data_IF_930521745492
#
_entry.id   IF_930521745492
#
_cell.length_a   1.000
_cell.length_b   1.000
_cell.length_c   1.000
_cell.angle_alpha   90.00
_cell.angle_beta   90.00
_cell.angle_gamma   90.00
#
_symmetry.space_group_name_H-M   'P 1'
#
loop_
_entity.id
_entity.type
_entity.pdbx_description
1 polymer ?
#
# COMPACT_ATOMS: atom_id res chain seq x y z
N UNK A 1 -18.88 29.53 14.54
CA UNK A 1 -19.26 28.39 14.38
C UNK A 1 -18.28 26.93 15.69
N UNK A 2 -18.72 26.09 15.99
CA UNK A 2 -18.76 25.15 16.62
C UNK A 2 -17.29 24.60 16.88
N UNK A 3 -16.47 24.66 15.78
CA UNK A 3 -14.94 24.20 15.17
C UNK A 3 -15.13 22.74 15.05
N UNK A 4 -16.36 22.22 15.18
CA UNK A 4 -16.64 20.71 14.97
C UNK A 4 -16.54 20.37 12.89
N UNK A 5 -16.44 19.23 12.80
CA UNK A 5 -16.61 18.80 11.64
C UNK A 5 -18.44 19.22 11.25
N UNK A 6 -18.87 19.36 10.16
CA UNK A 6 -19.91 18.99 9.51
C UNK A 6 -20.16 18.00 9.15
N UNK A 7 -20.42 17.15 9.89
CA UNK A 7 -20.90 15.41 8.69
C UNK A 7 -21.30 15.08 7.88
N UNK A 8 -21.70 13.87 6.96
CA UNK A 8 -21.65 13.87 6.28
C UNK A 8 -22.94 13.00 6.72
N UNK A 9 -24.09 12.79 6.78
CA UNK A 9 -25.09 11.34 7.69
C UNK A 9 -24.65 10.29 7.29
N UNK A 10 -24.52 9.86 5.73
CA UNK A 10 -23.91 8.85 5.04
C UNK A 10 -22.85 8.05 5.59
N UNK A 11 -21.82 9.16 6.20
CA UNK A 11 -20.46 8.74 6.40
C UNK A 11 -20.72 7.84 8.05
N UNK A 12 -22.00 8.20 8.85
CA UNK A 12 -22.47 7.37 9.65
C UNK A 12 -22.75 5.84 9.93
N UNK A 13 -22.45 5.10 8.82
CA UNK A 13 -22.50 3.90 7.87
C UNK A 13 -23.29 3.08 9.29
N UNK A 14 -22.31 2.81 10.21
CA UNK A 14 -23.38 1.97 11.39
C UNK A 14 -24.46 2.89 12.14
N UNK A 15 -24.65 3.42 11.49
CA UNK A 15 -25.99 4.12 12.13
C UNK A 15 -27.32 3.94 10.37
N UNK A 16 -26.99 4.39 9.43
CA UNK A 16 -27.34 4.23 8.46
C UNK A 16 -27.82 2.55 7.74
N UNK A 17 -26.98 1.62 8.10
CA UNK A 17 -26.77 0.50 7.99
C UNK A 17 -26.36 0.15 6.26
N UNK A 18 -25.65 1.61 5.75
CA UNK A 18 -25.46 1.05 4.47
C UNK A 18 -23.76 1.80 4.12
N UNK A 19 -23.61 0.94 3.26
CA UNK A 19 -21.93 0.66 3.09
C UNK A 19 -21.87 2.31 2.36
N UNK A 20 -20.43 2.74 2.92
CA UNK A 20 -20.13 4.23 2.78
C UNK A 20 -18.77 4.04 2.44
N UNK A 21 -18.30 4.76 1.05
CA UNK A 21 -17.01 4.98 -0.01
C UNK A 21 -16.25 6.32 1.18
N UNK A 22 -15.36 5.79 2.00
CA UNK A 22 -14.80 7.41 2.71
C UNK A 22 -13.81 7.90 1.83
N UNK A 23 -13.59 9.02 1.10
CA UNK A 23 -12.46 9.34 0.95
C UNK A 23 -12.04 10.68 1.89
N UNK A 24 -10.56 10.65 2.14
CA UNK A 24 -9.80 9.79 2.63
C UNK A 24 -10.58 8.60 3.54
N UNK A 25 -9.81 7.14 3.02
CA UNK A 25 -10.04 5.94 3.81
C UNK A 25 -8.98 6.03 5.12
N UNK A 26 -9.15 4.83 5.67
CA UNK A 26 -8.58 4.68 7.16
C UNK A 26 -6.66 4.99 6.88
N UNK A 27 -6.05 5.30 5.87
CA UNK A 27 -4.72 5.87 5.27
C UNK A 27 -4.70 7.21 5.43
N UNK A 28 -5.67 7.61 5.64
CA UNK A 28 -5.58 9.25 5.97
C UNK A 28 -5.12 9.77 4.68
N UNK A 29 -5.96 11.56 4.38
CA UNK A 29 -5.06 12.45 3.46
C UNK A 29 -3.09 12.40 3.68
N UNK A 30 -3.21 12.16 4.74
CA UNK A 30 -1.65 12.49 4.96
C UNK A 30 -1.51 11.41 5.94
N UNK A 31 -0.41 10.80 6.16
CA UNK A 31 0.01 9.59 7.22
C UNK A 31 1.37 9.96 8.00
N UNK A 32 2.06 8.98 8.16
CA UNK A 32 3.36 9.04 8.89
C UNK A 32 4.18 9.80 7.96
N UNK A 33 4.71 9.81 6.97
CA UNK A 33 5.48 10.69 5.79
C UNK A 33 5.87 11.93 6.36
N UNK A 34 6.56 12.19 6.90
CA UNK A 34 7.13 13.39 7.62
C UNK A 34 6.64 14.88 6.46
N UNK A 35 5.56 15.89 6.78
CA UNK A 35 6.00 17.26 6.28
C UNK A 35 6.48 17.58 6.63
N UNK A 36 7.49 19.43 5.89
CA UNK A 36 8.17 20.33 6.50
C UNK A 36 7.55 21.22 6.27
N UNK A 37 8.75 22.56 7.15
CA UNK A 37 7.78 23.82 6.99
C UNK A 37 9.19 24.62 6.88
N UNK A 38 9.01 25.43 5.91
CA UNK A 38 10.04 26.57 5.39
C UNK A 38 9.88 28.08 5.92
N UNK A 39 10.42 28.31 6.81
CA UNK A 39 10.32 29.99 7.30
C UNK A 39 9.94 31.10 6.40
N UNK A 40 11.18 31.30 5.93
CA UNK A 40 11.42 32.25 4.42
C UNK A 40 10.06 31.84 3.46
N UNK A 41 9.33 30.67 3.27
CA UNK A 41 8.25 30.84 2.26
C UNK A 41 6.77 30.94 3.30
N UNK A 42 7.11 30.70 4.20
CA UNK A 42 6.15 30.43 5.24
C UNK A 42 4.49 29.26 4.89
N UNK A 43 5.59 28.15 3.92
CA UNK A 43 4.49 27.16 3.52
C UNK A 43 5.03 25.47 4.10
N UNK A 44 4.26 24.97 4.46
CA UNK A 44 3.96 23.70 4.89
C UNK A 44 4.06 22.40 4.13
N UNK A 45 4.94 21.82 3.87
CA UNK A 45 5.14 20.72 2.46
C UNK A 45 4.44 19.38 2.92
N UNK A 46 3.06 18.74 2.08
CA UNK A 46 2.82 17.86 2.91
C UNK A 46 2.54 17.09 1.72
N UNK A 47 3.44 15.39 2.27
CA UNK A 47 2.78 14.35 1.00
C UNK A 47 1.12 13.88 1.36
N UNK A 48 0.67 14.84 0.71
CA UNK A 48 -1.18 14.65 0.55
C UNK A 48 -1.33 12.97 0.03
N UNK A 49 -2.79 12.46 -0.41
CA UNK A 49 -3.33 11.44 -0.73
C UNK A 49 -4.89 10.82 -1.06
N UNK A 50 -5.00 10.24 -2.00
CA UNK A 50 -6.52 9.55 -2.06
C UNK A 50 -6.63 8.28 -1.98
N UNK A 51 -6.52 7.50 -0.95
CA UNK A 51 -6.92 6.47 -0.61
C UNK A 51 -8.34 5.94 -0.23
N UNK A 52 -9.34 5.66 -1.17
CA UNK A 52 -10.75 5.11 -1.29
C UNK A 52 -10.85 3.90 0.08
N UNK A 53 -11.36 3.97 0.74
CA UNK A 53 -12.05 3.02 1.20
C UNK A 53 -13.15 2.83 1.75
N UNK A 54 -13.80 1.36 1.88
CA UNK A 54 -15.36 1.14 2.02
C UNK A 54 -15.22 0.73 3.37
N UNK A 55 -16.59 1.25 3.94
CA UNK A 55 -16.95 0.81 5.59
C UNK A 55 -18.61 0.15 5.42
N UNK A 56 -18.31 -0.94 6.61
CA UNK A 56 -20.03 -1.14 6.42
C UNK A 56 -20.27 -1.66 7.44
N UNK A 57 -21.57 -1.92 8.07
CA UNK A 57 -22.20 -2.02 9.58
C UNK A 57 -22.34 -3.61 9.52
N UNK A 58 -22.23 -4.28 8.45
CA UNK A 58 -22.41 -5.14 8.50
C UNK A 58 -21.30 -6.32 8.87
N UNK A 59 -21.39 -7.25 9.67
CA UNK A 59 -20.63 -7.90 10.96
C UNK A 59 -21.21 -9.47 11.24
N UNK A 60 -20.15 -10.32 10.92
CA UNK A 60 -20.78 -12.04 11.02
C UNK A 60 -20.00 -12.41 12.74
N UNK A 61 -20.19 -13.26 13.22
CA UNK A 61 -19.56 -14.02 14.03
C UNK A 61 -17.73 -14.16 13.70
N UNK A 62 -17.82 -14.25 12.45
CA UNK A 62 -15.89 -14.12 12.38
C UNK A 62 -15.37 -13.11 12.78
N UNK A 63 -16.05 -11.82 12.10
CA UNK A 63 -15.64 -10.26 12.63
C UNK A 63 -16.09 -9.90 13.83
N UNK A 64 -16.46 -10.78 14.91
CA UNK A 64 -16.34 -10.49 16.44
C UNK A 64 -14.76 -10.30 17.41
N UNK A 65 -14.67 -9.63 18.11
CA UNK A 65 -13.25 -9.50 18.61
C UNK A 65 -12.49 -10.86 18.45
N UNK A 66 -11.12 -11.52 17.96
CA UNK A 66 -10.43 -12.68 18.42
C UNK A 66 -9.42 -12.46 18.94
N UNK A 67 -8.72 -13.17 19.31
CA UNK A 67 -7.00 -12.69 20.04
C UNK A 67 -6.39 -12.98 19.27
N UNK A 68 -6.40 -13.52 17.73
CA UNK A 68 -5.14 -13.15 16.94
C UNK A 68 -6.27 -12.01 15.50
N UNK A 69 -5.74 -11.26 15.03
CA UNK A 69 -6.52 -10.48 13.57
C UNK A 69 -6.77 -9.09 14.37
N UNK A 70 -7.08 -8.31 12.99
CA UNK A 70 -7.00 -7.31 13.20
C UNK A 70 -9.07 -7.05 13.73
N UNK A 71 -9.22 -6.10 15.02
CA UNK A 71 -9.83 -5.80 15.49
C UNK A 71 -11.03 -4.63 15.53
N UNK A 72 -11.23 -4.08 14.31
CA UNK A 72 -11.50 -2.98 14.00
C UNK A 72 -13.09 -2.46 14.40
N UNK A 73 -13.98 -3.72 14.34
CA UNK A 73 -15.68 -3.26 14.47
C UNK A 73 -16.46 -3.16 12.95
N UNK A 74 -15.48 -3.87 12.36
CA UNK A 74 -15.94 -3.55 10.92
C UNK A 74 -15.82 -4.75 10.00
N UNK A 75 -16.45 -5.35 8.74
CA UNK A 75 -15.89 -6.58 8.38
C UNK A 75 -14.97 -6.31 6.98
N UNK A 76 -14.06 -6.91 7.23
CA UNK A 76 -12.33 -6.76 6.14
C UNK A 76 -13.26 -7.61 4.66
N UNK A 77 -13.71 -8.41 4.82
CA UNK A 77 -14.39 -9.39 3.67
C UNK A 77 -15.48 -8.54 2.65
N UNK A 78 -16.46 -8.07 3.68
CA UNK A 78 -17.30 -7.64 3.08
C UNK A 78 -17.17 -5.66 2.50
N UNK A 79 -15.96 -5.82 2.79
CA UNK A 79 -15.21 -4.01 1.95
C UNK A 79 -14.23 -4.64 1.29
N UNK A 80 -14.17 -6.00 0.43
CA UNK A 80 -13.09 -6.04 -0.39
C UNK A 80 -13.21 -5.51 -2.10
N UNK A 81 -13.17 -5.01 -2.69
CA UNK A 81 -13.03 -4.85 -3.75
C UNK A 81 -14.00 -5.93 -4.80
N UNK A 82 -15.05 -5.22 -5.45
CA UNK A 82 -16.36 -6.71 -5.85
C UNK A 82 -15.25 -7.51 -7.26
N UNK A 83 -15.89 -8.32 -8.03
CA UNK A 83 -15.04 -8.58 -8.78
C UNK A 83 -15.79 -8.46 -9.72
N UNK A 84 -15.45 -6.72 -10.32
CA UNK A 84 -15.63 -6.43 -11.56
C UNK A 84 -14.44 -5.34 -11.92
N UNK A 85 -14.53 -5.66 -13.22
CA UNK A 85 -13.26 -4.81 -14.11
C UNK A 85 -13.47 -3.15 -14.02
N UNK A 86 -14.39 -2.49 -14.00
CA UNK A 86 -14.86 -1.38 -13.53
C UNK A 86 -14.47 -1.03 -12.20
N UNK A 87 -14.82 -1.41 -11.08
CA UNK A 87 -14.46 -1.09 -10.02
C UNK A 87 -12.79 -1.56 -8.99
N UNK A 88 -12.16 -2.40 -9.89
CA UNK A 88 -11.16 -2.27 -9.77
C UNK A 88 -10.16 -1.25 -11.06
N UNK A 89 -10.63 -0.79 -12.03
CA UNK A 89 -9.95 0.69 -12.48
C UNK A 89 -10.08 1.60 -12.15
N UNK A 90 -11.38 2.05 -11.09
CA UNK A 90 -11.98 2.83 -10.58
C UNK A 90 -11.11 3.29 -9.61
N UNK A 91 -10.37 2.26 -8.57
CA UNK A 91 -9.92 2.47 -7.32
C UNK A 91 -8.45 2.25 -8.04
N UNK A 92 -8.15 1.82 -8.91
CA UNK A 92 -6.84 2.62 -9.26
C UNK A 92 -6.54 4.03 -9.47
N UNK A 93 -7.80 4.50 -10.15
CA UNK A 93 -7.41 5.87 -10.66
C UNK A 93 -8.00 6.67 -9.12
N UNK A 94 -8.57 6.46 -8.78
CA UNK A 94 -8.97 7.28 -7.22
C UNK A 94 -7.93 6.79 -6.25
N UNK A 95 -6.25 6.02 -6.32
CA UNK A 95 -5.46 6.18 -5.46
C UNK A 95 -4.28 6.85 -6.18
N UNK A 96 -4.57 7.96 -5.53
CA UNK A 96 -3.34 8.78 -6.30
C UNK A 96 -2.75 10.15 -5.14
N UNK A 97 -1.55 10.68 -5.09
CA UNK A 97 -1.18 11.14 -4.62
C UNK A 97 -0.78 12.31 -5.11
N UNK A 98 -0.48 13.47 -3.84
CA UNK A 98 0.17 15.28 -4.30
C UNK A 98 1.15 15.65 -3.25
N UNK A 99 1.91 16.37 -3.62
CA UNK A 99 2.75 17.02 -3.31
C UNK A 99 2.23 18.45 -3.00
N UNK A 100 1.67 18.65 -1.49
CA UNK A 100 0.83 19.71 -1.35
C UNK A 100 1.32 21.12 -0.53
N UNK A 101 1.82 22.20 -0.88
CA UNK A 101 2.40 23.48 -0.30
C UNK A 101 1.14 24.12 0.13
N UNK A 102 0.67 23.78 1.37
CA UNK A 102 -0.33 24.53 2.20
C UNK A 102 0.03 25.96 3.02
N UNK A 103 -0.20 27.33 3.09
CA UNK A 103 -0.05 28.33 3.38
C UNK A 103 -0.91 28.30 4.90
N UNK A 104 -0.11 27.70 6.03
CA UNK A 104 -0.59 27.72 7.48
C UNK A 104 -1.63 28.96 7.95
N UNK A 105 -1.57 30.46 7.37
CA UNK A 105 -2.07 31.59 8.11
C UNK A 105 -3.16 31.59 7.45
N UNK A 106 -3.25 31.66 5.99
CA UNK A 106 -4.46 31.62 5.25
C UNK A 106 -5.52 30.32 4.92
N UNK A 107 -4.83 28.93 5.29
CA UNK A 107 -5.61 28.28 5.48
C UNK A 107 -5.77 27.66 3.62
N UNK A 108 -5.05 28.08 2.65
CA UNK A 108 -5.17 27.69 1.48
C UNK A 108 -3.90 26.82 0.70
N UNK A 109 -4.47 26.49 -0.43
CA UNK A 109 -3.53 26.08 -1.04
C UNK A 109 -2.42 26.81 -1.85
N UNK A 110 -0.93 26.88 -1.94
CA UNK A 110 -0.27 28.03 -2.57
C UNK A 110 0.26 27.22 -3.84
N UNK A 111 0.77 26.14 -3.67
CA UNK A 111 0.85 25.27 -4.98
C UNK A 111 0.81 23.90 -4.48
N UNK A 112 0.35 23.24 -5.47
CA UNK A 112 0.47 21.89 -5.51
C UNK A 112 1.05 20.83 -7.29
N UNK A 113 1.81 19.84 -6.66
CA UNK A 113 2.27 18.60 -8.00
C UNK A 113 1.47 17.63 -7.74
N UNK A 114 0.97 17.34 -8.33
CA UNK A 114 0.19 15.80 -8.61
C UNK A 114 0.97 15.00 -8.77
N UNK A 115 0.93 13.57 -8.29
CA UNK A 115 1.44 12.38 -8.61
C UNK A 115 0.61 10.83 -9.00
N UNK A 116 0.74 10.38 -9.92
CA UNK A 116 0.12 9.37 -10.09
C UNK A 116 -0.43 8.09 -9.23
N UNK A 117 0.45 7.93 -8.61
CA UNK A 117 0.37 7.21 -7.51
C UNK A 117 0.19 7.89 -6.00
N UNK A 118 -0.75 7.12 -4.69
CA UNK A 118 -0.73 7.62 -3.53
C UNK A 118 0.51 6.67 -2.60
N UNK A 119 1.23 7.32 -1.35
CA UNK A 119 1.79 6.69 -0.48
C UNK A 119 3.32 7.32 -1.01
N UNK A 120 3.23 8.48 -1.18
CA UNK A 120 4.86 8.92 -1.64
C UNK A 120 5.28 9.74 -0.10
N UNK A 121 7.15 9.36 -0.14
CA UNK A 121 7.57 9.58 0.85
C UNK A 121 7.32 11.45 1.39
N UNK A 122 7.92 11.33 2.42
CA UNK A 122 8.46 12.26 3.40
C UNK A 122 8.82 13.70 2.60
N UNK A 123 9.01 14.93 3.14
CA UNK A 123 9.64 15.85 2.52
C UNK A 123 10.38 16.61 3.69
N UNK A 124 11.67 17.45 2.80
CA UNK A 124 12.33 18.03 3.56
C UNK A 124 12.26 19.35 2.97
N UNK A 125 12.33 20.47 3.71
CA UNK A 125 13.10 21.84 2.63
C UNK A 125 14.24 22.24 2.96
N UNK A 126 14.92 23.81 2.72
CA UNK A 126 15.89 23.90 2.52
C UNK A 126 16.19 25.52 2.65
N UNK A 127 16.81 26.25 3.02
CA UNK A 127 16.77 27.47 2.83
C UNK A 127 17.42 28.11 1.45
N UNK A 128 17.85 27.28 0.95
CA UNK A 128 18.16 27.38 -0.29
C UNK A 128 16.71 27.59 -1.40
N UNK A 129 15.54 27.83 -1.14
CA UNK A 129 14.58 27.66 -1.98
C UNK A 129 14.10 25.97 -2.52
N UNK A 130 14.50 25.01 -2.02
CA UNK A 130 14.16 24.03 -2.45
C UNK A 130 13.29 22.97 -0.98
N UNK A 131 12.68 22.20 -1.96
CA UNK A 131 11.76 21.28 -1.47
C UNK A 131 12.12 19.89 -2.11
N UNK A 132 12.48 18.86 -1.03
CA UNK A 132 12.70 17.62 -1.75
C UNK A 132 11.68 16.40 -1.16
N UNK A 133 11.44 15.63 -2.22
CA UNK A 133 10.75 14.51 -1.77
C UNK A 133 10.97 12.97 -2.84
N UNK A 134 11.29 11.81 -1.84
CA UNK A 134 11.04 10.75 -2.55
C UNK A 134 9.07 10.05 -3.30
N UNK A 135 9.25 9.28 -4.63
CA UNK A 135 7.48 9.04 -5.01
C UNK A 135 8.05 7.88 -4.55
N UNK A 136 6.59 6.95 -4.16
CA UNK A 136 6.04 5.40 -4.33
C UNK A 136 6.75 4.93 -5.32
N UNK A 137 6.50 5.44 -6.53
CA UNK A 137 7.14 5.04 -8.02
C UNK A 137 8.68 4.61 -8.44
N UNK A 138 9.38 5.23 -7.05
CA UNK A 138 10.86 5.35 -6.71
C UNK A 138 11.65 6.13 -7.38
N UNK A 139 10.90 7.76 -7.36
CA UNK A 139 11.97 9.28 -8.36
C UNK A 139 12.17 9.63 -7.13
N UNK A 140 13.59 10.56 -7.33
CA UNK A 140 13.44 10.99 -5.78
C UNK A 140 13.80 13.00 -6.88
N UNK A 141 13.27 13.67 -6.29
CA UNK A 141 12.98 14.99 -6.80
C UNK A 141 13.02 16.25 -5.81
N UNK A 142 13.43 17.10 -6.01
CA UNK A 142 13.57 18.73 -6.12
C UNK A 142 12.58 19.61 -6.06
N UNK A 143 12.27 20.30 -6.16
CA UNK A 143 11.02 21.40 -6.45
C UNK A 143 11.63 22.87 -5.93
N UNK A 144 11.33 23.72 -6.89
CA UNK A 144 11.59 25.15 -5.90
C UNK A 144 10.08 25.13 -4.69
N UNK A 145 10.61 25.71 -3.69
CA UNK A 145 9.95 25.81 -2.62
C UNK A 145 8.49 26.52 -2.33
N UNK A 146 8.96 27.78 -3.17
CA UNK A 146 7.85 28.85 -3.59
C UNK A 146 6.88 28.54 -4.73
N UNK A 147 6.79 27.72 -5.37
CA UNK A 147 6.42 27.70 -6.83
C UNK A 147 5.83 25.93 -7.15
N UNK A 148 6.64 25.62 -6.84
CA UNK A 148 6.30 23.85 -7.19
C UNK A 148 7.03 23.25 -8.21
N UNK A 149 7.93 24.25 -8.71
CA UNK A 149 8.86 24.06 -10.08
C UNK A 149 9.74 22.98 -9.78
N UNK A 150 9.11 21.82 -10.60
CA UNK A 150 10.56 20.58 -10.79
C UNK A 150 11.66 20.81 -10.74
N UNK A 151 12.89 20.94 -10.32
CA UNK A 151 14.22 21.25 -10.57
C UNK A 151 15.27 19.81 -10.44
N UNK A 152 14.46 19.02 -9.56
CA UNK A 152 15.70 17.79 -10.23
C UNK A 152 14.51 16.37 -10.14
N UNK A 153 14.93 15.49 -11.04
CA UNK A 153 14.00 14.24 -11.20
C UNK A 153 14.84 13.28 -11.29
N UNK A 154 15.68 12.54 -10.22
CA UNK A 154 16.35 10.99 -10.52
C UNK A 154 15.39 9.69 -10.17
N UNK A 155 16.17 8.34 -10.87
CA UNK A 155 15.73 7.37 -11.37
C UNK A 155 16.54 6.61 -9.32
N UNK A 156 15.76 6.23 -8.77
CA UNK A 156 15.79 5.60 -7.61
C UNK A 156 15.69 3.88 -7.59
N UNK A 157 15.49 3.78 -8.60
CA UNK A 157 14.76 1.91 -8.83
C UNK A 157 13.96 1.45 -7.78
N UNK A 158 13.56 1.76 -7.04
CA UNK A 158 12.28 1.68 -6.19
C UNK A 158 12.40 2.43 -5.02
N UNK A 159 10.30 2.46 -4.71
CA UNK A 159 10.02 3.14 -3.99
C UNK A 159 10.93 4.16 -2.81
N UNK A 160 10.21 5.27 -2.27
CA UNK A 160 10.56 6.19 -1.25
C UNK A 160 9.52 6.36 -0.57
N UNK A 161 9.24 6.14 0.69
CA UNK A 161 8.14 6.32 1.58
C UNK A 161 9.18 7.39 3.08
N UNK A 162 10.19 7.45 3.25
CA UNK A 162 11.26 7.86 4.57
C UNK A 162 11.34 9.52 3.97
N UNK A 163 11.19 10.29 4.92
CA UNK A 163 12.05 11.74 4.29
C UNK A 163 13.14 11.21 4.34
N UNK A 164 13.84 13.10 3.09
CA UNK A 164 15.05 13.15 3.09
C UNK A 164 15.72 14.11 4.41
N UNK A 165 16.71 14.18 4.71
CA UNK A 165 17.86 14.93 5.36
C UNK A 165 18.75 15.08 4.62
N UNK A 166 19.65 16.53 5.02
CA UNK A 166 20.98 17.29 5.38
C UNK A 166 21.21 17.41 5.94
N UNK A 167 23.07 17.76 5.76
CA UNK A 167 23.93 17.44 6.73
C UNK A 167 25.72 18.11 5.97
N UNK A 168 26.30 18.89 6.62
CA UNK A 168 28.18 19.19 6.18
C UNK A 168 28.85 17.95 7.00
N UNK A 169 29.99 17.93 5.71
CA UNK A 169 31.18 17.11 6.45
C UNK A 169 32.02 17.71 5.12
N UNK A 170 32.96 18.34 6.37
CA UNK A 170 34.51 19.22 5.71
C UNK A 170 34.03 20.16 4.91
N UNK A 171 32.87 21.03 4.94
CA UNK A 171 32.54 22.28 4.23
C UNK A 171 31.56 21.86 2.86
N UNK A 172 31.17 19.99 2.87
CA UNK A 172 30.60 20.26 1.98
C UNK A 172 29.23 19.59 1.96
N UNK A 173 28.01 20.07 1.26
CA UNK A 173 26.63 19.56 1.52
C UNK A 173 26.13 18.27 1.52
N UNK A 174 25.82 17.44 1.69
CA UNK A 174 24.97 16.21 1.07
C UNK A 174 23.19 16.26 1.78
N UNK A 175 23.24 15.24 0.95
CA UNK A 175 21.15 14.95 1.28
C UNK A 175 21.07 13.25 1.21
N UNK A 176 20.69 12.90 2.04
CA UNK A 176 20.68 11.30 2.58
C UNK A 176 19.23 11.08 2.69
N UNK A 177 18.69 9.68 1.76
CA UNK A 177 17.77 9.12 2.00
C UNK A 177 17.75 8.18 1.80
N UNK A 178 16.24 6.81 2.28
CA UNK A 178 16.33 5.69 1.87
C UNK A 178 15.47 5.31 0.71
N UNK A 179 16.09 4.43 -0.26
CA UNK A 179 14.68 4.13 -0.65
C UNK A 179 14.36 2.80 -0.43
N UNK A 180 13.57 2.49 -0.07
CA UNK A 180 12.62 2.00 0.63
C UNK A 180 11.15 1.59 0.29
N UNK A 181 10.12 0.49 -0.14
CA UNK A 181 9.03 0.55 -0.46
C UNK A 181 8.30 -0.19 1.00
N UNK A 182 7.80 0.03 1.22
CA UNK A 182 6.90 -0.06 3.17
C UNK A 182 5.43 0.27 3.70
N UNK A 183 5.58 0.55 4.92
CA UNK A 183 4.49 0.75 5.47
C UNK A 183 2.75 -0.12 5.11
N UNK A 184 2.05 0.26 5.38
CA UNK A 184 0.72 -0.23 5.07
C UNK A 184 0.06 -0.61 3.83
N UNK A 185 0.23 0.82 3.09
CA UNK A 185 -0.33 0.95 1.97
C UNK A 185 0.41 -0.32 0.94
N UNK A 186 1.88 -0.85 0.77
CA UNK A 186 2.15 -2.09 -0.12
C UNK A 186 1.63 -3.59 0.29
N UNK A 187 1.01 -3.47 1.73
CA UNK A 187 0.87 -4.74 2.62
C UNK A 187 -0.85 -5.21 1.74
N UNK A 188 -1.40 -3.79 2.13
CA UNK A 188 -3.25 -4.08 1.86
C UNK A 188 -3.56 -3.49 0.56
N UNK A 189 -2.96 -2.34 -0.06
CA UNK A 189 -3.88 -1.71 -1.23
C UNK A 189 -4.22 -2.78 -2.66
N UNK A 190 -3.78 -4.32 -2.27
CA UNK A 190 -3.85 -4.85 -3.25
C UNK A 190 -4.12 -4.28 -4.79
N UNK A 191 -4.81 -4.06 -5.81
CA UNK A 191 -5.06 -3.81 -7.04
C UNK A 191 -5.31 -2.16 -7.34
N UNK A 192 -5.56 -2.15 -6.37
CA UNK A 192 -5.68 -0.61 -6.18
C UNK A 192 -3.77 0.32 -5.73
N UNK A 193 -2.81 -0.48 -5.53
CA UNK A 193 -1.37 -0.29 -6.13
C UNK A 193 -1.32 0.27 -7.16
N UNK A 194 -1.70 -0.50 -8.39
CA UNK A 194 -1.67 0.38 -9.49
C UNK A 194 -0.25 0.10 -10.06
N UNK A 195 0.01 1.43 -10.58
CA UNK A 195 1.93 1.49 -10.97
C UNK A 195 2.89 1.03 -9.81
N UNK A 196 2.29 1.16 -8.11
CA UNK A 196 3.07 0.68 -7.55
C UNK A 196 3.54 -0.55 -7.12
N UNK A 197 2.73 -1.67 -7.62
CA UNK A 197 2.70 -3.17 -7.79
C UNK A 197 3.95 -3.55 -8.41
N UNK A 198 4.22 -2.90 -9.27
CA UNK A 198 5.55 -3.03 -10.55
C UNK A 198 6.91 -2.40 -9.72
N UNK A 199 6.87 -2.02 -8.92
CA UNK A 199 7.85 -1.27 -7.95
C UNK A 199 8.93 -1.95 -6.97
N UNK A 200 9.90 -2.38 -7.21
CA UNK A 200 10.61 -3.60 -5.93
C UNK A 200 10.47 -2.55 -5.07
N UNK A 201 10.81 -3.93 -3.72
CA UNK A 201 11.68 -2.89 -2.78
C UNK A 201 13.47 -3.45 -2.65
N UNK A 202 13.82 -2.04 -3.09
CA UNK A 202 15.15 -2.36 -2.98
C UNK A 202 15.80 -1.35 -1.87
N UNK A 203 16.27 -2.06 -0.74
CA UNK A 203 16.56 -1.24 0.59
C UNK A 203 17.97 -0.36 0.35
N UNK A 204 18.25 0.68 0.57
CA UNK A 204 19.73 1.60 0.50
C UNK A 204 19.25 2.74 0.90
N UNK A 205 20.80 3.40 1.85
CA UNK A 205 20.81 4.21 1.74
C UNK A 205 21.55 5.22 0.85
N UNK A 206 21.08 6.04 0.31
CA UNK A 206 21.29 7.29 -1.21
C UNK A 206 21.34 8.45 -0.01
N UNK A 207 23.07 8.64 -0.25
CA UNK A 207 23.86 9.79 0.03
C UNK A 207 24.15 10.70 -1.44
N UNK A 208 23.24 12.14 -1.91
CA UNK A 208 23.52 12.93 -2.90
C UNK A 208 24.34 14.17 -2.25
N UNK A 209 25.41 14.53 -3.46
CA UNK A 209 25.93 15.93 -3.19
C UNK A 209 26.07 16.15 -4.38
N UNK A 210 26.19 17.77 -4.61
CA UNK A 210 26.41 18.41 -5.84
C UNK A 210 27.63 17.85 -6.95
N UNK A 211 27.87 17.51 -8.17
CA UNK A 211 29.02 16.75 -9.07
C UNK A 211 29.20 15.19 -8.08
N UNK A 212 28.47 14.69 -7.71
CA UNK A 212 28.92 13.47 -7.04
C UNK A 212 28.46 12.72 -8.75
N UNK A 213 29.24 11.56 -8.91
CA UNK A 213 29.35 10.75 -9.92
C UNK A 213 29.21 9.24 -9.88
N UNK A 214 28.55 8.70 -8.84
CA UNK A 214 28.66 7.44 -8.27
C UNK A 214 26.85 7.05 -9.02
N UNK A 215 27.27 5.84 -9.35
CA UNK A 215 25.93 4.87 -10.44
C UNK A 215 25.58 4.01 -9.72
N UNK A 216 24.11 3.88 -9.19
CA UNK A 216 23.49 2.84 -8.72
C UNK A 216 24.57 1.59 -9.20
N UNK A 217 23.97 0.47 -8.70
CA UNK A 217 24.20 -0.69 -9.39
C UNK A 217 22.95 -1.54 -10.35
N UNK A 218 22.88 -2.08 -10.56
CA UNK A 218 21.83 -2.82 -11.67
C UNK A 218 20.96 -3.23 -10.62
N UNK A 219 19.79 -3.38 -10.84
CA UNK A 219 18.72 -3.78 -9.70
C UNK A 219 18.75 -4.98 -10.26
N UNK A 220 18.42 -6.21 -8.73
CA UNK A 220 18.43 -7.80 -9.16
C UNK A 220 17.77 -7.98 -9.83
N UNK A 221 18.53 -9.46 -10.79
CA UNK A 221 17.63 -9.77 -11.79
C UNK A 221 16.38 -10.94 -10.94
N UNK A 222 14.97 -10.28 -11.41
CA UNK A 222 13.94 -10.70 -10.93
C UNK A 222 13.32 -12.02 -12.10
N UNK A 223 13.55 -13.27 -11.54
CA UNK A 223 13.30 -14.59 -12.51
C UNK A 223 11.59 -14.05 -12.60
N UNK A 224 11.29 -14.59 -14.14
CA UNK A 224 9.48 -14.09 -14.20
C UNK A 224 8.76 -15.14 -13.17
N UNK A 225 7.66 -15.05 -12.51
CA UNK A 225 7.05 -15.83 -11.71
C UNK A 225 6.08 -17.19 -12.40
N UNK A 226 6.27 -18.42 -12.41
CA UNK A 226 5.43 -19.01 -13.21
C UNK A 226 3.97 -19.08 -13.05
N UNK A 227 3.11 -18.13 -13.30
CA UNK A 227 2.11 -18.17 -13.07
C UNK A 227 0.71 -19.26 -13.38
N UNK A 228 1.08 -20.10 -12.99
CA UNK A 228 0.61 -21.69 -13.00
C UNK A 228 -0.36 -21.96 -11.68
N UNK A 229 -1.69 -22.17 -11.55
CA UNK A 229 -2.79 -21.98 -10.66
C UNK A 229 -2.96 -23.26 -10.91
N UNK A 230 -3.16 -24.32 -9.77
CA UNK A 230 -3.98 -25.36 -9.91
C UNK A 230 -5.53 -25.34 -10.43
N UNK A 231 -5.94 -26.30 -10.76
CA UNK A 231 -7.30 -26.60 -11.18
C UNK A 231 -8.17 -26.39 -10.32
N UNK A 232 -9.43 -25.95 -10.26
CA UNK A 232 -10.46 -25.80 -8.99
C UNK A 232 -11.04 -26.57 -8.72
N UNK A 233 -11.33 -27.25 -7.35
CA UNK A 233 -11.94 -28.53 -7.36
C UNK A 233 -12.77 -28.52 -6.03
N UNK A 234 -12.99 -27.28 -5.43
CA UNK A 234 -13.46 -27.33 -4.07
C UNK A 234 -15.36 -26.47 -4.35
N UNK A 235 -16.52 -26.51 -3.60
CA UNK A 235 -17.30 -26.25 -4.12
C UNK A 235 -17.35 -24.31 -3.77
N UNK A 236 -18.59 -24.07 -4.56
CA UNK A 236 -18.41 -22.12 -4.09
C UNK A 236 -18.41 -22.05 -2.77
N UNK A 237 -19.20 -22.90 -1.88
CA UNK A 237 -19.48 -22.69 -0.07
C UNK A 237 -17.99 -22.88 0.26
N UNK A 238 -17.16 -23.65 -0.39
CA UNK A 238 -15.53 -23.87 0.43
C UNK A 238 -15.03 -22.28 0.42
N UNK A 239 -15.03 -22.16 -1.09
CA UNK A 239 -14.22 -20.84 -1.82
C UNK A 239 -15.18 -19.21 -0.51
N UNK A 240 -16.54 -19.75 -0.45
CA UNK A 240 -16.75 -18.15 0.00
C UNK A 240 -16.30 -18.26 1.76
N UNK A 241 -16.27 -19.26 2.11
CA UNK A 241 -15.99 -19.54 3.43
C UNK A 241 -14.23 -19.31 3.74
N UNK A 242 -13.24 -19.75 2.37
CA UNK A 242 -11.96 -19.31 2.38
C UNK A 242 -12.14 -17.58 2.15
N UNK A 243 -12.66 -17.26 1.26
CA UNK A 243 -12.81 -15.74 1.18
C UNK A 243 -13.20 -14.84 2.28
N UNK A 244 -13.93 -15.70 3.55
CA UNK A 244 -14.10 -14.86 4.51
C UNK A 244 -13.19 -14.71 5.56
N UNK A 245 -11.95 -15.90 5.65
CA UNK A 245 -11.20 -16.06 6.43
C UNK A 245 -10.14 -15.23 5.94
N UNK A 246 -9.80 -15.45 4.17
CA UNK A 246 -8.75 -14.90 3.69
C UNK A 246 -8.66 -12.78 4.44
N UNK A 247 -10.00 -12.52 4.17
CA UNK A 247 -10.19 -11.60 4.35
C UNK A 247 -10.16 -10.62 5.63
N UNK A 248 -10.62 -11.93 6.28
CA UNK A 248 -10.39 -11.58 8.85
C UNK A 248 -9.31 -11.35 8.88
N UNK A 249 -8.26 -12.68 8.27
CA UNK A 249 -6.59 -12.96 8.56
C UNK A 249 -5.66 -12.55 7.72
N UNK A 250 -5.72 -12.54 6.90
CA UNK A 250 -4.80 -12.72 5.30
C UNK A 250 -4.85 -11.01 4.34
N UNK A 251 -5.85 -10.88 4.49
CA UNK A 251 -5.95 -9.33 3.86
C UNK A 251 -4.54 -8.07 3.70
N UNK A 252 -4.70 -8.22 5.09
CA UNK A 252 -3.73 -7.06 5.96
C UNK A 252 -2.37 -7.18 5.45
N UNK A 253 -1.90 -8.31 5.34
CA UNK A 253 -0.46 -8.75 4.58
C UNK A 253 -0.50 -8.79 3.11
N UNK A 254 -1.13 -9.75 2.63
CA UNK A 254 -1.58 -10.64 1.13
C UNK A 254 -2.33 -9.68 0.11
N UNK A 255 -3.03 -8.33 0.76
CA UNK A 255 -3.45 -7.53 -0.20
C UNK A 255 -5.03 -8.12 -0.50
N UNK A 256 -6.10 -7.08 -0.87
CA UNK A 256 -7.48 -7.32 -1.35
C UNK A 256 -7.30 -8.40 -2.41
N UNK A 257 -8.33 -8.62 -2.40
CA UNK A 257 -8.53 -10.49 -3.08
C UNK A 257 -7.33 -10.81 -3.41
N UNK A 258 -5.99 -11.44 -2.50
CA UNK A 258 -5.37 -12.15 -2.67
C UNK A 258 -3.99 -11.86 -3.87
N UNK A 259 -4.69 -10.06 -4.49
CA UNK A 259 -3.68 -9.52 -5.29
C UNK A 259 -2.59 -8.98 -3.98
N UNK A 260 -1.44 -9.44 -4.39
CA UNK A 260 -0.24 -8.91 -3.92
C UNK A 260 0.61 -7.16 -4.73
N UNK A 261 0.75 -6.52 -3.75
CA UNK A 261 1.30 -4.89 -3.72
C UNK A 261 3.08 -5.29 -3.78
N UNK A 262 3.33 -6.43 -4.50
CA UNK A 262 4.82 -6.53 -4.24
C UNK A 262 5.85 -6.03 -2.78
N UNK A 263 5.10 -6.26 -2.00
CA UNK A 263 5.86 -6.04 -0.66
C UNK A 263 5.73 -7.34 0.10
N UNK A 264 4.73 -8.13 0.08
CA UNK A 264 4.84 -9.70 0.46
C UNK A 264 4.55 -10.62 -0.33
N UNK A 265 4.96 -11.83 -0.29
CA UNK A 265 4.71 -12.60 -1.03
C UNK A 265 2.79 -12.67 -1.60
N UNK A 266 2.75 -12.79 -3.10
CA UNK A 266 1.82 -12.89 -3.77
C UNK A 266 1.12 -14.53 -3.65
N UNK A 267 0.26 -14.63 -2.65
CA UNK A 267 0.04 -16.33 -2.32
C UNK A 267 -0.53 -17.05 -3.79
N UNK A 268 -1.45 -15.94 -4.93
CA UNK A 268 -1.76 -16.84 -5.88
C UNK A 268 -0.58 -17.49 -7.08
N UNK A 269 0.28 -17.51 -6.58
CA UNK A 269 1.97 -17.77 -7.02
C UNK A 269 2.64 -18.62 -6.20
N UNK A 270 2.27 -19.14 -5.13
CA UNK A 270 2.60 -19.47 -3.52
C UNK A 270 3.13 -20.93 -4.04
N UNK A 271 4.32 -21.56 -4.07
CA UNK A 271 4.93 -23.00 -4.01
C UNK A 271 4.33 -23.86 -3.27
N UNK A 272 3.43 -23.26 -2.43
CA UNK A 272 2.44 -24.53 -1.64
C UNK A 272 1.14 -24.73 -1.79
N UNK A 273 0.81 -23.14 -2.92
CA UNK A 273 -0.03 -23.32 -3.27
C UNK A 273 -1.01 -24.68 -3.32
N UNK A 274 -0.18 -25.59 -4.81
CA UNK A 274 -0.61 -26.98 -5.46
C UNK A 274 -0.37 -28.08 -4.15
N UNK A 275 -0.46 -27.89 -2.80
CA UNK A 275 0.13 -28.80 -2.18
C UNK A 275 -0.82 -28.91 -0.90
N UNK A 276 -1.76 -29.27 0.14
CA UNK A 276 -2.57 -29.03 1.07
C UNK A 276 -1.30 -29.39 2.32
N UNK A 277 -0.38 -30.40 2.35
CA UNK A 277 -0.02 -30.32 4.02
C UNK A 277 1.32 -29.30 3.91
N UNK A 278 1.78 -28.30 2.77
CA UNK A 278 2.63 -27.94 2.31
C UNK A 278 1.75 -26.64 2.74
N UNK A 279 0.99 -26.25 2.34
CA UNK A 279 -0.04 -25.11 2.78
C UNK A 279 -0.13 -24.87 4.17
N UNK A 280 -1.31 -26.05 4.64
CA UNK A 280 -1.30 -25.93 6.21
C UNK A 280 -0.27 -25.37 7.19
N UNK A 281 1.25 -26.60 6.84
CA UNK A 281 2.36 -26.14 7.80
C UNK A 281 2.98 -24.77 7.49
N UNK A 282 2.41 -23.85 6.43
CA UNK A 282 2.87 -22.73 6.45
C UNK A 282 1.57 -21.98 7.15
N UNK A 283 0.50 -22.03 7.24
CA UNK A 283 -0.88 -21.46 7.55
C UNK A 283 -1.08 -21.61 8.90
N UNK A 284 -0.92 -22.86 9.01
CA UNK A 284 -1.38 -23.14 10.78
C UNK A 284 -0.19 -23.82 11.82
N UNK A 285 0.71 -24.61 10.81
CA UNK A 285 2.39 -25.33 11.31
C UNK A 285 3.09 -24.41 11.80
N UNK A 286 3.55 -22.88 11.06
CA UNK A 286 4.15 -21.91 11.49
C UNK A 286 5.58 -22.00 10.50
N UNK A 287 5.66 -22.93 9.87
CA UNK A 287 7.00 -23.26 9.07
C UNK A 287 7.82 -22.23 8.96
N UNK A 288 6.77 -21.06 8.23
CA UNK A 288 7.88 -19.87 7.92
C UNK A 288 7.30 -18.41 8.71
N UNK A 289 7.31 -19.09 10.34
CA UNK A 289 7.11 -18.16 11.39
C UNK A 289 8.46 -17.13 11.60
N UNK A 290 10.09 -18.02 11.45
CA UNK A 290 11.18 -16.99 11.94
C UNK A 290 11.01 -15.84 10.34
N UNK A 291 10.55 -16.05 9.30
CA UNK A 291 9.90 -15.24 8.35
C UNK A 291 9.00 -13.97 8.07
N UNK A 292 8.36 -14.38 9.22
CA UNK A 292 7.44 -13.09 9.70
C UNK A 292 6.72 -13.37 9.28
N UNK A 293 5.99 -14.82 9.07
CA UNK A 293 4.46 -15.42 8.80
C UNK A 293 4.71 -16.38 9.60
N UNK A 294 3.14 -15.43 10.40
CA UNK A 294 2.70 -16.27 11.78
C UNK A 294 2.18 -17.03 11.50
N UNK A 295 1.77 -18.18 12.63
CA UNK A 295 0.93 -19.44 12.57
C UNK A 295 -0.25 -18.93 12.99
N UNK A 296 -1.40 -19.19 12.81
CA UNK A 296 -2.69 -18.84 12.71
C UNK A 296 -3.77 -20.06 13.44
N UNK A 297 -2.72 -21.00 13.85
CA UNK A 297 -3.19 -22.12 15.38
C UNK A 297 -4.53 -22.13 15.63
N UNK A 298 -4.39 -20.60 16.64
CA UNK A 298 -5.02 -20.33 18.01
C UNK A 298 -6.74 -20.03 17.57
N UNK A 299 -6.52 -19.64 16.35
CA UNK A 299 -8.05 -18.72 15.12
C UNK A 299 -8.25 -19.26 14.02
N UNK A 300 -7.64 -20.90 12.99
CA UNK A 300 -7.79 -21.27 12.33
C UNK A 300 -7.70 -22.52 12.54
N UNK A 301 -8.51 -23.19 12.14
CA UNK A 301 -8.72 -24.86 12.29
C UNK A 301 -8.19 -25.21 10.37
N UNK A 302 -7.53 -26.80 10.84
CA UNK A 302 -7.16 -27.68 9.45
C UNK A 302 -8.37 -27.18 8.16
N UNK A 303 -9.61 -26.70 7.96
CA UNK A 303 -10.51 -26.74 7.33
C UNK A 303 -10.43 -25.68 7.10
N UNK A 304 -10.33 -24.35 7.59
CA UNK A 304 -10.22 -23.08 7.29
C UNK A 304 -8.98 -22.99 6.62
N UNK A 305 -7.82 -23.38 6.98
CA UNK A 305 -6.53 -23.08 6.21
C UNK A 305 -6.75 -23.88 5.17
N UNK A 306 -7.63 -24.69 4.75
CA UNK A 306 -7.77 -25.32 3.10
C UNK A 306 -8.67 -24.73 2.74
N UNK A 307 -9.77 -24.08 3.15
CA UNK A 307 -10.85 -23.54 2.49
C UNK A 307 -9.70 -21.77 2.32
N UNK A 308 -9.18 -21.09 3.10
CA UNK A 308 -8.21 -19.94 2.46
C UNK A 308 -7.57 -20.56 1.17
N UNK A 309 -6.59 -21.69 1.23
CA UNK A 309 -6.12 -22.17 -0.37
C UNK A 309 -6.95 -22.30 -1.11
N UNK A 310 -8.32 -22.93 -1.02
CA UNK A 310 -9.46 -23.13 -2.05
C UNK A 310 -9.65 -21.86 -2.27
N UNK A 311 -9.79 -20.43 -1.83
CA UNK A 311 -10.11 -19.07 -2.61
C UNK A 311 -8.85 -18.34 -2.87
N UNK A 312 -7.53 -19.13 -2.41
CA UNK A 312 -6.48 -18.58 -3.19
C UNK A 312 -6.09 -18.77 -4.56
N UNK A 313 -6.56 -20.27 -4.95
CA UNK A 313 -6.81 -21.05 -6.54
C UNK A 313 -7.74 -20.43 -7.11
N UNK A 314 -8.74 -19.85 -6.58
CA UNK A 314 -9.84 -19.66 -7.04
C UNK A 314 -9.43 -18.36 -7.81
N UNK A 315 -8.98 -16.81 -7.17
CA UNK A 315 -8.35 -15.77 -7.11
C UNK A 315 -7.48 -15.87 -8.33
N UNK A 316 -6.39 -16.94 -7.94
CA UNK A 316 -5.34 -16.99 -9.08
C UNK A 316 -5.97 -17.51 -10.09
N UNK A 317 -6.78 -18.22 -10.44
CA UNK A 317 -7.74 -18.25 -12.06
C UNK A 317 -8.11 -17.52 -12.04
N UNK A 318 -9.57 -17.06 -11.39
CA UNK A 318 -10.35 -15.93 -12.19
C UNK A 318 -9.22 -14.61 -12.74
N UNK A 319 -8.17 -13.87 -11.66
CA UNK A 319 -7.59 -13.00 -12.11
C UNK A 319 -6.75 -13.47 -13.56
N UNK A 320 -6.20 -14.55 -13.39
CA UNK A 320 -5.50 -15.00 -14.63
C UNK A 320 -6.16 -14.78 -15.90
N UNK A 321 -7.72 -15.16 -15.66
CA UNK A 321 -8.31 -15.36 -17.31
C UNK A 321 -8.83 -13.53 -16.80
N UNK A 322 -9.35 -12.78 -15.96
CA UNK A 322 -9.89 -11.54 -16.21
C UNK A 322 -9.02 -9.80 -16.43
N UNK A 323 -7.92 -10.19 -15.45
CA UNK A 323 -7.42 -8.89 -15.09
C UNK A 323 -5.74 -9.58 -15.05
N UNK A 324 -5.16 -10.44 -15.95
CA UNK A 324 -4.06 -10.70 -16.52
C UNK A 324 -2.60 -9.23 -16.58
N UNK A 325 -3.56 -8.55 -17.37
CA UNK A 325 -2.34 -6.87 -17.49
C UNK A 325 -2.41 -5.96 -15.90
N UNK A 326 -3.47 -5.59 -15.11
CA UNK A 326 -3.53 -5.38 -14.17
C UNK A 326 -3.32 -5.88 -13.03
N UNK A 327 -3.04 -7.01 -12.63
CA UNK A 327 -2.77 -7.66 -11.78
C UNK A 327 -1.84 -8.79 -11.78
N UNK A 328 -1.26 -8.83 -12.72
CA UNK A 328 0.08 -10.19 -13.04
C UNK A 328 0.98 -9.93 -11.89
N UNK A 329 0.97 -11.39 -11.28
CA UNK A 329 2.16 -11.81 -9.89
C UNK A 329 3.37 -11.32 -10.19
N UNK A 330 3.77 -10.32 -9.74
CA UNK A 330 4.99 -9.55 -9.36
C UNK A 330 6.09 -11.02 -8.18
N UNK A 331 7.49 -11.09 -8.66
CA UNK A 331 8.47 -11.70 -8.11
C UNK A 331 9.35 -10.12 -6.81
N UNK A 332 9.27 -10.80 -5.60
CA UNK A 332 9.97 -10.14 -4.59
C UNK A 332 11.35 -9.56 -4.78
#
# INVERSE_FOLDING_TARGET
ATGRPIEKPEARFYKTGKPFIAIPGALGAHNWHPMSYNPKTGLVYIPAQQIPQGYIADMDELDRRKVLGFNIGASLNKTMLPDDKAAFRAAIAATTGRLVAFDPRTGKVAWAVDHPAAWNGGTMTTAGNLVFQGTSLGRFRAYAADTGKQLLDLDMQSGIVSAPSTFRVGGVQYVAFQTSKGGAFPLVAGVAGGATRKIPNIPRLVVLKIGGTVKLPAPPSSAALAWNPPPMTATPTQVAAGKAHFGRYCIVCHGDSAIGNGFTPDLRVSGTLANADAWKGVVIGGALKDRGMVSFANVLTPADAEAIRAYVIERSNWTKANLADSSAPMGR
#
